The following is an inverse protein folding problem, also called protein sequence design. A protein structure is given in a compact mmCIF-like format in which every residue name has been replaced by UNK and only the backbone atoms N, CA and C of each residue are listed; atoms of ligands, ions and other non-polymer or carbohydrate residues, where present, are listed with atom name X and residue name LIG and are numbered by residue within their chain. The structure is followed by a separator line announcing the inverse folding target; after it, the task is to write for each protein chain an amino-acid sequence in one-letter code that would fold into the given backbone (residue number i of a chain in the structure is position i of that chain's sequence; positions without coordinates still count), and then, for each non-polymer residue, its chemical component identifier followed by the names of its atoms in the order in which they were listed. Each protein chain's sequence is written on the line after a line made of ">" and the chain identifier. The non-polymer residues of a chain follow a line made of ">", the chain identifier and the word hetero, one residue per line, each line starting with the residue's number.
data_IF_379109918306
#
_entry.id   IF_379109918306
#
_cell.length_a   1.000
_cell.length_b   1.000
_cell.length_c   1.000
_cell.angle_alpha   90.00
_cell.angle_beta   90.00
_cell.angle_gamma   90.00
#
_symmetry.space_group_name_H-M   'P 1'
#
loop_
_entity.id
_entity.type
_entity.pdbx_description
1 polymer ?
#
# COMPACT_ATOMS: atom_id res chain seq x y z
N UNK A 1 24.12 -11.73 22.08
CA UNK A 1 22.77 -11.73 21.17
C UNK A 1 22.62 -12.18 19.99
N UNK A 2 23.24 -12.66 18.98
CA UNK A 2 23.56 -13.01 17.86
C UNK A 2 23.02 -12.40 16.89
N UNK A 3 22.91 -10.80 17.11
CA UNK A 3 22.09 -9.84 15.99
C UNK A 3 23.34 -9.25 15.29
N UNK A 4 23.20 -9.27 14.41
CA UNK A 4 24.62 -8.31 13.56
C UNK A 4 24.12 -6.81 13.49
N UNK A 5 24.87 -6.21 13.10
CA UNK A 5 24.92 -4.46 12.93
C UNK A 5 23.31 -3.88 12.16
N UNK A 6 23.34 -4.91 11.46
CA UNK A 6 21.96 -4.53 10.27
C UNK A 6 20.55 -4.70 11.51
N UNK A 7 20.94 -5.57 12.28
CA UNK A 7 19.21 -6.15 12.72
C UNK A 7 18.93 -7.65 12.31
N UNK A 8 20.14 -8.09 11.69
CA UNK A 8 19.63 -9.13 11.25
C UNK A 8 19.88 -10.40 12.13
N UNK A 9 19.51 -11.52 12.26
CA UNK A 9 19.99 -13.28 12.65
C UNK A 9 20.25 -14.15 11.95
N UNK A 10 21.37 -14.21 11.57
CA UNK A 10 22.20 -15.57 10.91
C UNK A 10 21.94 -16.72 11.06
N UNK A 11 20.67 -17.86 10.83
CA UNK A 11 20.90 -19.44 11.02
C UNK A 11 22.13 -19.86 10.19
N UNK A 12 22.18 -21.17 10.57
CA UNK A 12 23.00 -22.11 9.74
C UNK A 12 23.15 -23.26 10.39
N UNK A 13 22.52 -23.81 9.13
CA UNK A 13 22.38 -25.21 9.53
C UNK A 13 23.81 -26.17 9.59
N UNK A 14 23.98 -27.10 9.95
CA UNK A 14 25.39 -28.37 10.17
C UNK A 14 25.07 -29.07 8.74
N UNK A 15 26.72 -28.74 8.33
CA UNK A 15 27.18 -29.89 6.50
C UNK A 15 26.76 -30.75 6.76
N UNK A 16 26.82 -31.83 7.84
CA UNK A 16 26.36 -33.15 8.41
C UNK A 16 24.70 -33.38 7.98
N UNK A 17 24.17 -32.15 8.66
CA UNK A 17 22.61 -32.21 8.22
C UNK A 17 21.93 -32.18 7.03
N UNK A 18 22.95 -31.13 6.39
CA UNK A 18 22.37 -30.67 4.52
C UNK A 18 23.14 -32.20 4.07
N UNK A 19 23.69 -32.98 4.22
CA UNK A 19 24.50 -33.85 3.27
C UNK A 19 23.40 -34.70 3.46
N UNK A 20 22.81 -35.11 4.18
CA UNK A 20 21.74 -36.38 3.92
C UNK A 20 20.55 -35.83 4.26
N UNK A 21 20.24 -34.39 3.19
CA UNK A 21 19.20 -34.31 3.16
C UNK A 21 18.47 -34.00 1.85
N UNK A 22 17.52 -34.74 1.78
CA UNK A 22 17.03 -35.13 0.65
C UNK A 22 16.60 -33.98 -0.42
N UNK A 23 15.79 -32.57 0.51
CA UNK A 23 15.90 -31.15 0.01
C UNK A 23 17.01 -30.65 -0.55
N UNK A 24 18.16 -30.98 -0.41
CA UNK A 24 19.62 -30.32 -0.41
C UNK A 24 19.61 -29.59 -1.77
N UNK A 25 19.44 -30.09 -2.50
CA UNK A 25 19.36 -29.82 -4.22
C UNK A 25 19.08 -28.14 -4.69
N UNK A 26 17.77 -28.59 -3.99
CA UNK A 26 16.95 -27.01 -3.90
C UNK A 26 17.36 -26.20 -3.00
N UNK A 27 17.36 -26.94 -1.69
CA UNK A 27 17.84 -25.73 -0.51
C UNK A 27 19.28 -25.37 -0.58
N UNK A 28 20.23 -25.51 -1.12
CA UNK A 28 21.41 -24.88 -0.86
C UNK A 28 22.19 -25.40 -2.27
N UNK A 29 21.74 -25.15 -3.34
CA UNK A 29 22.28 -25.15 -4.72
C UNK A 29 23.91 -24.47 -4.96
N UNK A 30 24.06 -23.69 -4.09
CA UNK A 30 25.75 -23.03 -4.76
C UNK A 30 26.34 -23.43 -2.87
N UNK A 31 26.04 -23.84 -2.22
CA UNK A 31 26.17 -23.84 -0.95
C UNK A 31 26.24 -24.92 0.18
N UNK A 32 27.64 -25.25 1.15
CA UNK A 32 27.63 -26.71 1.88
C UNK A 32 26.80 -27.13 2.70
N UNK A 33 26.16 -25.80 3.14
CA UNK A 33 24.83 -25.96 4.23
C UNK A 33 23.86 -24.63 4.15
N UNK A 34 22.86 -24.91 4.67
CA UNK A 34 21.88 -23.98 4.54
C UNK A 34 21.85 -23.02 5.02
N UNK A 35 21.65 -21.16 4.94
CA UNK A 35 22.19 -20.15 5.49
C UNK A 35 20.69 -19.40 5.01
N UNK A 36 19.86 -19.39 6.48
CA UNK A 36 18.97 -17.97 6.71
C UNK A 36 19.18 -16.82 7.30
N UNK A 37 18.74 -15.60 6.60
CA UNK A 37 18.99 -14.62 7.61
C UNK A 37 17.58 -14.42 7.76
N UNK A 38 17.50 -13.59 9.23
CA UNK A 38 15.74 -12.95 9.06
C UNK A 38 16.23 -11.58 9.77
N UNK A 39 14.91 -10.77 10.04
CA UNK A 39 15.64 -9.05 10.63
C UNK A 39 14.99 -9.70 11.71
N UNK A 40 15.09 -8.80 13.14
CA UNK A 40 14.54 -9.10 14.30
C UNK A 40 13.29 -8.42 14.32
N UNK A 41 12.47 -7.97 12.94
CA UNK A 41 11.53 -7.70 13.00
C UNK A 41 10.74 -8.65 11.54
N UNK A 42 11.04 -9.63 11.59
CA UNK A 42 10.47 -10.86 10.28
C UNK A 42 8.87 -11.16 11.06
N UNK A 43 8.68 -11.13 12.28
CA UNK A 43 6.89 -11.18 13.20
C UNK A 43 6.37 -9.86 12.58
N UNK A 44 6.64 -9.15 12.15
CA UNK A 44 5.96 -7.83 11.92
C UNK A 44 5.89 -7.98 10.03
N UNK A 45 7.24 -8.19 9.42
CA UNK A 45 6.64 -8.53 7.85
C UNK A 45 5.90 -9.62 7.92
N UNK A 46 6.12 -10.99 8.22
CA UNK A 46 5.38 -11.84 7.97
C UNK A 46 3.86 -11.62 8.23
N UNK A 47 3.31 -11.10 9.59
CA UNK A 47 1.93 -10.05 9.91
C UNK A 47 1.79 -9.68 8.57
N UNK A 48 2.68 -8.65 7.88
CA UNK A 48 2.53 -7.49 7.06
C UNK A 48 2.04 -8.66 5.70
N UNK A 49 3.53 -9.47 5.13
CA UNK A 49 2.77 -10.58 4.37
C UNK A 49 0.98 -11.14 4.68
N UNK A 50 1.05 -11.80 5.73
CA UNK A 50 -0.25 -11.99 5.76
C UNK A 50 -1.29 -11.32 5.37
N UNK A 51 -1.61 -9.99 6.03
CA UNK A 51 -2.61 -8.96 5.50
C UNK A 51 -2.35 -8.99 3.77
N UNK A 52 -1.39 -8.47 3.47
CA UNK A 52 -1.41 -8.05 1.98
C UNK A 52 -1.57 -9.27 0.88
N UNK A 53 -1.27 -10.67 1.28
CA UNK A 53 -2.14 -11.45 1.03
C UNK A 53 -3.70 -11.74 0.73
N UNK A 54 -3.93 -11.17 2.04
CA UNK A 54 -5.61 -11.32 2.00
C UNK A 54 -6.47 -10.47 0.86
N UNK A 55 -7.60 -11.19 0.40
CA UNK A 55 -8.58 -10.63 -0.63
C UNK A 55 -9.45 -9.46 0.09
N UNK A 56 -9.25 -8.86 1.28
CA UNK A 56 -9.75 -8.20 2.51
C UNK A 56 -8.66 -6.63 2.45
N UNK A 57 -7.59 -7.00 2.08
CA UNK A 57 -6.55 -6.17 1.53
C UNK A 57 -6.35 -5.28 0.51
N UNK A 58 -6.95 -6.04 -0.75
CA UNK A 58 -6.78 -5.77 -2.28
C UNK A 58 -7.93 -5.41 -2.22
N UNK A 59 -9.07 -5.07 -1.82
CA UNK A 59 -10.11 -4.21 -1.46
C UNK A 59 -10.15 -3.12 -0.87
N UNK A 60 -9.27 -3.21 0.17
CA UNK A 60 -9.02 -2.08 1.15
C UNK A 60 -7.91 -1.14 0.35
N UNK A 61 -6.92 -1.84 -0.23
CA UNK A 61 -6.03 -0.82 -1.22
C UNK A 61 -7.15 -0.34 -2.86
N UNK A 62 -7.76 -1.35 -3.35
CA UNK A 62 -8.26 -0.57 -4.46
C UNK A 62 -9.46 1.09 -4.08
N UNK A 63 -9.90 0.95 -2.50
CA UNK A 63 -11.06 1.83 -1.58
C UNK A 63 -9.91 3.25 -1.63
N UNK A 64 -8.60 2.78 -0.95
CA UNK A 64 -7.40 3.80 -0.45
C UNK A 64 -7.13 4.41 -2.17
N UNK A 65 -6.95 4.08 -3.39
CA UNK A 65 -6.84 4.73 -4.52
C UNK A 65 -7.58 5.34 -4.94
N UNK A 66 -8.79 5.07 -4.55
CA UNK A 66 -10.10 6.10 -4.98
C UNK A 66 -10.11 6.83 -4.28
N UNK A 67 -9.63 7.14 -2.91
CA UNK A 67 -9.77 8.44 -2.64
C UNK A 67 -8.18 9.55 -2.70
N UNK A 68 -7.12 8.60 -2.67
CA UNK A 68 -5.52 9.01 -3.37
C UNK A 68 -6.16 10.16 -4.23
N UNK A 69 -7.03 9.48 -5.26
CA UNK A 69 -7.19 10.12 -6.64
C UNK A 69 -7.78 11.31 -6.66
N UNK A 70 -9.26 11.40 -5.83
CA UNK A 70 -9.94 12.34 -5.16
C UNK A 70 -9.29 13.46 -4.73
N UNK A 71 -8.70 13.27 -3.47
CA UNK A 71 -7.31 14.43 -3.63
C UNK A 71 -6.61 14.95 -4.23
N UNK A 72 -6.09 14.00 -5.16
CA UNK A 72 -5.06 14.24 -6.39
C UNK A 72 -6.18 15.60 -6.97
N UNK A 73 -7.45 15.20 -7.30
CA UNK A 73 -8.09 15.70 -8.82
C UNK A 73 -8.21 17.44 -7.81
N UNK A 74 -9.03 17.35 -6.14
CA UNK A 74 -8.97 18.54 -5.26
C UNK A 74 -7.97 19.64 -5.43
N UNK A 75 -6.84 18.79 -5.64
CA UNK A 75 -5.62 19.95 -5.78
C UNK A 75 -5.43 19.90 -6.92
N UNK A 76 -5.48 19.20 -8.15
CA UNK A 76 -4.72 19.83 -9.82
C UNK A 76 -6.09 20.39 -10.02
N UNK A 77 -7.52 20.38 -10.08
CA UNK A 77 -8.32 20.65 -10.96
C UNK A 77 -9.12 21.66 -10.22
N UNK A 78 -9.35 21.36 -8.47
CA UNK A 78 -10.09 22.33 -7.83
C UNK A 78 -9.08 23.62 -7.40
N UNK A 79 -7.99 23.37 -8.21
CA UNK A 79 -6.72 24.02 -7.09
C UNK A 79 -6.77 24.49 -5.50
N UNK A 80 -6.88 23.44 -5.02
CA UNK A 80 -7.06 23.35 -3.63
C UNK A 80 -5.63 22.93 -2.97
N UNK A 81 -5.38 24.20 -3.45
CA UNK A 81 -3.42 24.13 -2.69
C UNK A 81 -3.53 25.10 -1.52
N UNK A 82 -4.31 25.43 -1.06
CA UNK A 82 -4.24 26.54 0.44
C UNK A 82 -5.27 26.71 0.89
N UNK A 83 -5.38 26.12 1.69
CA UNK A 83 -6.82 26.84 2.63
C UNK A 83 -7.09 28.54 2.85
N UNK A 84 -7.80 29.36 2.21
CA UNK A 84 -8.26 30.71 2.58
C UNK A 84 -8.95 30.89 4.06
N UNK A 85 -9.62 30.38 4.95
CA UNK A 85 -10.24 30.07 6.28
C UNK A 85 -9.53 29.84 7.46
N UNK A 86 -9.16 30.61 8.10
CA UNK A 86 -8.35 30.05 9.61
C UNK A 86 -8.82 28.88 10.18
N UNK A 87 -8.31 28.52 11.08
CA UNK A 87 -8.70 27.95 11.98
C UNK A 87 -9.48 25.85 11.53
N UNK A 88 -9.58 24.99 12.17
CA UNK A 88 -10.15 23.94 12.43
C UNK A 88 -11.43 23.89 11.33
N UNK A 89 -12.28 24.83 11.69
CA UNK A 89 -13.40 24.74 11.53
C UNK A 89 -13.83 25.54 10.28
N UNK A 90 -13.14 25.93 9.71
CA UNK A 90 -12.61 27.11 8.63
C UNK A 90 -12.27 25.94 7.59
N UNK A 91 -11.31 25.40 8.00
CA UNK A 91 -10.35 24.05 6.78
C UNK A 91 -11.50 22.90 6.60
N UNK A 92 -12.49 22.50 7.58
CA UNK A 92 -13.42 22.02 7.77
C UNK A 92 -14.36 22.40 6.24
N UNK A 93 -14.90 23.40 6.63
CA UNK A 93 -15.53 23.72 5.84
C UNK A 93 -15.62 24.20 4.16
N UNK A 94 -14.11 24.53 4.45
CA UNK A 94 -13.22 24.50 2.45
C UNK A 94 -13.58 23.44 2.14
N UNK A 95 -13.12 22.40 2.78
CA UNK A 95 -13.15 20.59 2.44
C UNK A 95 -14.88 19.94 2.41
N UNK A 96 -15.55 20.46 3.14
CA UNK A 96 -16.74 20.40 2.80
C UNK A 96 -17.62 20.90 1.03
N UNK A 97 -17.25 22.23 0.87
CA UNK A 97 -17.49 22.80 -0.30
C UNK A 97 -16.71 22.32 -1.03
N UNK A 98 -15.27 21.85 -1.53
CA UNK A 98 -14.71 21.36 -1.91
C UNK A 98 -14.42 19.52 -2.45
N UNK A 99 -15.61 18.82 -1.83
CA UNK A 99 -16.00 17.77 -1.44
C UNK A 99 -17.24 17.93 -2.47
N UNK A 100 -18.28 18.60 -2.09
CA UNK A 100 -19.70 18.93 -3.02
C UNK A 100 -19.45 18.99 -4.47
N UNK A 101 -18.32 20.49 -4.69
CA UNK A 101 -18.49 20.27 -5.86
C UNK A 101 -17.99 19.04 -6.93
N UNK A 102 -16.85 18.40 -6.21
CA UNK A 102 -16.33 17.46 -6.87
C UNK A 102 -17.22 16.53 -6.71
N UNK A 103 -17.83 16.17 -5.96
CA UNK A 103 -19.29 15.01 -5.78
C UNK A 103 -20.41 15.89 -7.41
N UNK A 104 -20.44 16.83 -7.22
CA UNK A 104 -21.33 17.40 -8.19
C UNK A 104 -20.86 16.69 -9.58
N UNK A 105 -19.63 17.27 -10.01
CA UNK A 105 -18.62 16.88 -10.93
C UNK A 105 -18.94 15.00 -11.83
N UNK A 106 -18.95 14.41 -10.33
CA UNK A 106 -19.02 13.33 -10.99
C UNK A 106 -20.58 12.93 -11.34
N UNK A 107 -21.14 13.03 -10.59
CA UNK A 107 -22.89 13.00 -10.94
C UNK A 107 -22.93 13.71 -12.46
N UNK A 108 -22.95 14.60 -12.86
CA UNK A 108 -22.69 15.67 -14.10
C UNK A 108 -22.11 14.19 -14.97
N UNK A 109 -21.12 13.58 -14.92
CA UNK A 109 -20.39 12.13 -16.02
C UNK A 109 -20.92 11.27 -15.90
N UNK A 110 -21.72 10.87 -14.59
CA UNK A 110 -22.97 9.52 -14.82
C UNK A 110 -24.05 9.78 -15.84
N UNK A 111 -24.63 11.29 -15.86
CA UNK A 111 -25.78 11.27 -16.57
C UNK A 111 -25.03 11.32 -18.83
N UNK A 112 -25.95 10.67 -18.97
CA UNK A 112 -25.94 10.74 -20.65
C UNK A 112 -26.11 12.54 -21.27
N UNK A 113 -25.37 13.17 -22.05
CA UNK A 113 -25.53 13.89 -22.49
C UNK A 113 -26.60 14.08 -23.37
N UNK A 114 -27.59 15.45 -22.84
CA UNK A 114 -28.79 14.86 -23.95
C UNK A 114 -27.95 15.44 -25.33
N UNK A 115 -28.59 14.47 -26.07
CA UNK A 115 -28.23 14.73 -27.73
C UNK A 115 -28.64 16.36 -28.18
N UNK A 116 -27.69 17.07 -28.66
CA UNK A 116 -27.87 18.08 -29.30
C UNK A 116 -29.11 17.90 -29.93
N UNK A 117 -30.03 18.13 -30.09
CA UNK A 117 -30.95 17.98 -31.15
C UNK A 117 -30.33 19.23 -32.15
N UNK A 118 -30.48 18.49 -33.58
CA UNK A 118 -29.92 19.52 -34.40
C UNK A 118 -31.00 21.09 -34.70
N UNK A 119 -30.28 21.66 -35.14
CA UNK A 119 -31.14 23.23 -34.65
C UNK A 119 -32.25 23.53 -36.23
#
# INVERSE_FOLDING_TARGET
>A
SGIDKDGSIRYRARQQDCQACALRQRCTPNMPARKVTRSVHEGARDLTREITASDAFLVSSRQRKKIEMLFAHLKRILKLDRLRLRGAKGAKDEFHFAAAAQNLRKLAKTRPMPGLAPA
#
